data_IF_586263389441
#
_entry.id   IF_586263389441
#
_cell.length_a   1.000
_cell.length_b   1.000
_cell.length_c   1.000
_cell.angle_alpha   90.00
_cell.angle_beta   90.00
_cell.angle_gamma   90.00
#
_symmetry.space_group_name_H-M   'P 1'
#
loop_
_entity.id
_entity.type
_entity.pdbx_description
1 polymer ?
#
# COMPACT_ATOMS: atom_id res chain seq x y z
N UNK A 1 16.62 27.10 -54.50
CA UNK A 1 16.88 27.09 -52.82
C UNK A 1 15.62 26.75 -52.32
N UNK A 2 16.08 25.91 -51.08
CA UNK A 2 14.69 25.23 -51.00
C UNK A 2 13.66 25.86 -49.87
N UNK A 3 12.23 25.87 -49.77
CA UNK A 3 11.59 25.08 -49.52
C UNK A 3 9.90 25.15 -49.74
N UNK A 4 9.27 24.13 -49.72
CA UNK A 4 8.08 24.09 -49.68
C UNK A 4 7.45 24.57 -48.34
N UNK A 5 6.24 25.17 -48.97
CA UNK A 5 4.75 25.77 -48.13
C UNK A 5 4.03 24.75 -47.74
N UNK A 6 3.53 23.91 -46.77
CA UNK A 6 2.91 22.92 -46.41
C UNK A 6 2.32 23.12 -45.18
N UNK A 7 1.81 24.03 -44.71
CA UNK A 7 0.38 24.08 -43.69
C UNK A 7 -0.28 22.98 -43.22
N UNK A 8 0.17 22.25 -42.50
CA UNK A 8 -1.00 20.64 -42.89
C UNK A 8 -1.12 20.96 -40.99
N UNK A 9 -2.62 22.20 -40.62
CA UNK A 9 -2.57 22.04 -39.58
C UNK A 9 -3.84 20.68 -39.41
N UNK A 10 -2.87 19.70 -38.75
CA UNK A 10 -3.45 18.17 -37.81
C UNK A 10 -4.17 18.44 -36.77
N UNK A 11 -5.39 18.59 -36.63
CA UNK A 11 -6.83 18.35 -35.65
C UNK A 11 -5.98 17.61 -34.36
N UNK A 12 -6.12 18.34 -33.33
CA UNK A 12 -5.93 18.13 -32.12
C UNK A 12 -7.05 17.17 -31.80
N UNK A 13 -7.24 15.74 -31.76
CA UNK A 13 -8.60 15.31 -30.89
C UNK A 13 -8.00 14.72 -29.84
N UNK A 14 -8.29 15.67 -28.38
CA UNK A 14 -7.91 15.53 -27.40
C UNK A 14 -9.06 13.94 -26.63
N UNK A 15 -8.44 13.28 -26.73
CA UNK A 15 -8.72 12.00 -26.71
C UNK A 15 -8.98 12.27 -24.73
N UNK A 16 -10.21 12.10 -24.66
CA UNK A 16 -10.51 12.41 -22.72
C UNK A 16 -10.82 11.07 -22.43
N UNK A 17 -9.62 10.18 -21.87
CA UNK A 17 -9.80 8.92 -21.09
C UNK A 17 -10.82 8.81 -20.03
N UNK A 18 -11.52 8.79 -20.72
CA UNK A 18 -13.07 8.47 -19.40
C UNK A 18 -12.33 6.72 -18.93
N UNK A 19 -11.86 7.06 -17.58
CA UNK A 19 -11.55 5.99 -16.80
C UNK A 19 -13.31 5.24 -16.42
N UNK A 20 -12.94 4.18 -17.42
CA UNK A 20 -14.18 3.28 -16.66
C UNK A 20 -14.07 2.73 -15.42
N UNK A 21 -14.31 2.77 -14.04
CA UNK A 21 -14.40 2.26 -13.05
C UNK A 21 -14.96 1.13 -12.90
N UNK A 22 -14.28 0.07 -13.27
CA UNK A 22 -14.22 -1.44 -14.00
C UNK A 22 -15.00 -1.25 -12.12
N UNK A 23 -16.32 -2.44 -12.17
CA UNK A 23 -17.31 -2.94 -10.84
C UNK A 23 -16.16 -3.98 -10.20
N UNK A 24 -14.91 -4.57 -10.58
CA UNK A 24 -14.20 -5.42 -10.03
C UNK A 24 -13.13 -4.87 -9.16
N UNK A 25 -13.29 -3.36 -9.30
CA UNK A 25 -11.86 -2.75 -8.33
C UNK A 25 -12.53 -2.11 -7.03
N UNK A 26 -13.72 -2.71 -6.51
CA UNK A 26 -14.40 -2.46 -5.73
C UNK A 26 -14.48 -4.15 -4.49
N UNK A 27 -13.80 -4.78 -4.31
CA UNK A 27 -14.01 -6.04 -4.19
C UNK A 27 -12.66 -6.68 -3.62
N UNK A 28 -12.00 -7.05 -2.44
CA UNK A 28 -11.06 -7.56 -2.11
C UNK A 28 -11.22 -8.97 -2.42
N UNK A 29 -10.51 -9.78 -3.13
CA UNK A 29 -10.39 -11.40 -3.33
C UNK A 29 -9.76 -11.56 -1.94
N UNK A 30 -10.81 -12.72 -1.86
CA UNK A 30 -10.48 -13.61 -0.81
C UNK A 30 -9.12 -14.42 -0.57
N UNK A 31 -8.57 -14.10 -1.17
CA UNK A 31 -7.09 -14.34 -1.03
C UNK A 31 -5.81 -13.73 0.25
N UNK A 32 -6.27 -12.46 -0.55
CA UNK A 32 -6.09 -11.62 0.82
C UNK A 32 -6.46 -11.71 1.99
N UNK A 33 -7.58 -12.14 2.35
CA UNK A 33 -8.04 -12.62 3.71
C UNK A 33 -7.42 -13.54 4.82
N UNK A 34 -7.49 -13.45 5.83
CA UNK A 34 -7.01 -13.76 6.97
C UNK A 34 -5.94 -13.36 7.67
N UNK A 35 -5.10 -13.69 8.43
CA UNK A 35 -3.92 -13.26 9.59
C UNK A 35 -2.92 -13.95 8.45
N UNK A 36 -1.85 -12.95 8.41
CA UNK A 36 -0.66 -13.00 7.67
C UNK A 36 0.46 -12.47 8.68
N UNK A 37 1.75 -13.03 8.66
CA UNK A 37 2.65 -12.98 9.75
C UNK A 37 4.13 -12.85 9.21
N UNK A 38 4.51 -11.36 9.80
CA UNK A 38 6.10 -11.48 8.56
C UNK A 38 6.84 -12.73 9.34
N UNK A 39 7.79 -12.60 8.17
CA UNK A 39 8.30 -13.89 8.14
C UNK A 39 10.07 -13.36 7.82
N UNK A 40 10.12 -12.92 7.00
CA UNK A 40 11.32 -12.40 6.12
C UNK A 40 11.36 -10.73 5.38
N UNK A 41 12.32 -10.70 5.25
CA UNK A 41 12.50 -9.39 4.15
C UNK A 41 13.74 -9.22 3.13
N UNK A 42 13.15 -8.88 1.73
CA UNK A 42 14.57 -8.55 0.93
C UNK A 42 14.66 -6.20 1.47
N UNK A 43 16.12 -6.27 1.66
CA UNK A 43 16.91 -5.25 0.96
C UNK A 43 15.89 -3.85 2.40
N UNK A 44 15.76 -4.84 3.71
CA UNK A 44 15.16 -3.25 4.39
C UNK A 44 15.71 -2.74 4.94
N UNK A 45 16.59 -3.29 5.64
CA UNK A 45 17.82 -2.44 6.09
C UNK A 45 18.10 -1.30 5.65
N UNK A 46 18.42 -1.23 4.14
CA UNK A 46 18.58 -0.24 3.60
C UNK A 46 16.99 0.68 3.11
N UNK A 47 16.21 0.17 2.60
CA UNK A 47 14.72 0.65 3.06
C UNK A 47 15.04 1.89 4.34
N UNK A 48 15.30 1.13 5.72
CA UNK A 48 14.85 2.20 6.81
C UNK A 48 16.01 2.52 6.97
N UNK A 49 17.23 2.53 6.33
CA UNK A 49 18.35 3.76 6.37
C UNK A 49 17.91 4.92 5.73
N UNK A 50 17.56 4.76 4.25
CA UNK A 50 17.09 5.39 3.66
C UNK A 50 15.79 6.57 3.73
N UNK A 51 14.82 5.93 4.72
CA UNK A 51 14.18 6.46 5.47
C UNK A 51 14.35 7.34 6.83
N UNK A 52 15.88 7.40 7.28
CA UNK A 52 16.84 7.98 7.93
C UNK A 52 16.62 7.40 9.35
N UNK A 53 16.43 5.80 9.36
CA UNK A 53 16.84 5.54 10.66
C UNK A 53 17.70 5.36 10.89
N UNK A 54 18.55 5.57 12.34
CA UNK A 54 19.77 4.93 13.00
C UNK A 54 19.98 3.65 13.44
N UNK A 55 21.11 3.25 13.14
CA UNK A 55 21.82 1.80 12.96
C UNK A 55 20.76 0.66 14.08
N UNK A 56 20.89 1.45 15.46
CA UNK A 56 20.13 1.05 16.43
C UNK A 56 18.56 0.58 16.18
N UNK A 57 17.92 1.53 15.71
CA UNK A 57 16.39 1.50 15.34
C UNK A 57 16.17 0.74 14.41
N UNK A 58 17.14 0.52 13.40
CA UNK A 58 16.89 -0.46 12.55
C UNK A 58 16.58 -2.15 12.80
N UNK A 59 17.79 -2.32 14.05
CA UNK A 59 17.97 -3.62 13.97
C UNK A 59 16.43 -3.68 15.06
N UNK A 60 16.05 -2.92 16.31
CA UNK A 60 14.93 -3.12 16.69
C UNK A 60 13.58 -3.45 15.84
N UNK A 61 13.36 -2.44 14.52
CA UNK A 61 12.56 -2.54 13.62
C UNK A 61 12.28 -4.10 12.80
N UNK A 62 13.92 -4.27 12.62
CA UNK A 62 13.98 -6.04 11.95
C UNK A 62 13.50 -7.06 12.56
N UNK A 63 13.49 -6.86 13.92
CA UNK A 63 13.14 -7.73 15.28
C UNK A 63 11.85 -7.57 15.50
N UNK A 64 11.08 -6.39 15.09
CA UNK A 64 9.64 -6.62 15.44
C UNK A 64 9.04 -7.26 14.80
N UNK A 65 7.89 -8.63 14.90
CA UNK A 65 6.91 -9.21 14.18
C UNK A 65 6.09 -8.16 14.45
N UNK A 66 5.47 -8.49 13.47
CA UNK A 66 4.24 -7.90 12.46
C UNK A 66 3.00 -9.16 11.65
N UNK A 67 1.91 -9.02 12.73
CA UNK A 67 0.49 -9.90 12.00
C UNK A 67 -0.05 -8.43 11.58
N UNK A 68 -0.67 -8.85 10.08
CA UNK A 68 -2.01 -8.19 9.92
C UNK A 68 -2.92 -9.12 9.82
N UNK A 69 -4.11 -8.90 9.76
CA UNK A 69 -5.42 -9.50 9.60
C UNK A 69 -6.39 -8.65 9.34
N UNK A 70 -6.78 -9.13 8.02
CA UNK A 70 -7.98 -8.66 7.00
C UNK A 70 -9.07 -9.67 6.79
N UNK A 71 -10.35 -8.98 6.84
CA UNK A 71 -11.77 -9.37 7.72
C UNK A 71 -12.31 -8.44 6.99
N UNK A 72 -13.46 -9.54 6.37
CA UNK A 72 -14.75 -8.72 5.60
C UNK A 72 -15.82 -8.99 6.38
N UNK A 73 -16.68 -8.02 6.83
CA UNK A 73 -18.21 -7.70 7.30
C UNK A 73 -18.95 -8.44 6.50
N UNK A 74 -20.18 -8.66 7.33
CA UNK A 74 -20.98 -8.92 6.47
C UNK A 74 -21.79 -7.99 5.93
N UNK A 75 -21.37 -6.59 6.50
CA UNK A 75 -22.11 -5.65 5.49
C UNK A 75 -21.47 -5.03 4.42
N UNK A 76 -20.39 -5.70 3.76
CA UNK A 76 -19.63 -5.26 2.67
C UNK A 76 -18.10 -4.91 3.21
N UNK A 77 -18.29 -4.15 4.10
CA UNK A 77 -17.16 -3.69 4.25
C UNK A 77 -15.95 -4.38 5.00
N UNK A 78 -14.48 -4.03 4.98
CA UNK A 78 -13.89 -4.99 5.53
C UNK A 78 -13.16 -3.97 6.85
N UNK A 79 -12.53 -4.98 7.48
CA UNK A 79 -11.96 -4.90 8.54
C UNK A 79 -10.11 -5.43 8.80
N UNK A 80 -9.46 -4.38 9.06
CA UNK A 80 -7.99 -4.60 9.59
C UNK A 80 -7.08 -4.58 10.78
N UNK A 81 -6.55 -5.28 11.27
CA UNK A 81 -6.15 -5.56 12.53
C UNK A 81 -4.18 -5.44 12.55
N UNK A 82 -3.70 -4.47 12.66
CA UNK A 82 -2.00 -4.58 13.10
C UNK A 82 -1.77 -4.92 14.05
N UNK A 83 -1.27 -6.19 14.47
CA UNK A 83 -0.48 -6.71 15.88
C UNK A 83 0.82 -6.54 16.10
N UNK A 84 1.41 -5.80 16.66
CA UNK A 84 2.95 -6.52 16.93
C UNK A 84 3.08 -6.53 18.70
N UNK A 85 4.17 -6.77 18.76
CA UNK A 85 5.02 -7.11 20.10
C UNK A 85 4.56 -5.96 21.10
N UNK A 86 4.85 -4.76 20.80
CA UNK A 86 4.38 -3.48 21.51
C UNK A 86 3.28 -3.25 21.42
N UNK A 87 2.46 -2.69 20.59
CA UNK A 87 1.21 -1.64 20.32
C UNK A 87 0.50 -2.42 19.05
N UNK A 88 -0.87 -3.10 19.36
CA UNK A 88 -1.78 -3.21 18.30
C UNK A 88 -2.46 -2.12 17.83
N UNK A 89 -2.54 -1.97 16.73
CA UNK A 89 -3.87 -1.02 15.88
C UNK A 89 -5.39 -2.00 15.60
N UNK A 90 -6.48 -1.86 15.11
CA UNK A 90 -7.55 -2.14 15.03
C UNK A 90 -8.18 -0.88 14.05
N UNK A 91 -8.50 -1.81 12.41
CA UNK A 91 -9.67 -0.52 11.97
C UNK A 91 -10.97 -1.34 11.85
N UNK A 92 -12.19 -1.80 12.55
CA UNK A 92 -12.96 -2.90 12.14
C UNK A 92 -13.82 -2.66 11.10
N UNK A 93 -13.83 -1.51 10.57
CA UNK A 93 -14.42 -0.65 9.36
C UNK A 93 -14.23 0.24 8.70
N UNK A 94 -13.70 -0.36 7.04
CA UNK A 94 -13.15 0.18 6.66
C UNK A 94 -14.06 -0.02 4.71
N UNK A 95 -13.94 0.82 4.28
CA UNK A 95 -14.45 0.67 2.18
C UNK A 95 -13.51 0.67 1.35
N UNK A 96 -13.48 -0.04 0.45
CA UNK A 96 -11.84 -0.13 -0.78
C UNK A 96 -12.44 1.40 -1.15
N UNK A 97 -11.53 2.23 -1.13
CA UNK A 97 -11.50 3.44 -2.83
C UNK A 97 -11.71 4.72 -1.55
N UNK A 98 -12.25 4.41 -0.14
CA UNK A 98 -12.11 4.88 0.80
C UNK A 98 -11.21 5.99 1.36
N UNK A 99 -10.93 7.06 1.90
CA UNK A 99 -9.90 7.53 2.94
C UNK A 99 -10.87 7.72 4.30
N UNK A 100 -10.20 7.61 5.47
CA UNK A 100 -10.64 7.41 6.70
C UNK A 100 -9.58 7.81 7.84
N UNK A 101 -9.84 8.44 8.66
CA UNK A 101 -8.51 9.20 9.67
C UNK A 101 -8.61 8.14 11.01
N UNK A 102 -7.48 7.34 11.41
CA UNK A 102 -7.43 6.52 12.60
C UNK A 102 -5.68 6.51 13.20
N UNK A 103 -5.76 6.37 14.71
CA UNK A 103 -4.79 6.28 15.20
C UNK A 103 -3.49 4.71 14.64
N UNK A 104 -2.21 5.29 14.28
CA UNK A 104 -1.34 3.99 14.17
C UNK A 104 -0.12 3.30 15.04
N UNK A 105 0.63 2.82 14.50
CA UNK A 105 1.63 2.14 15.23
C UNK A 105 2.64 3.09 16.00
N UNK A 106 2.47 4.37 15.14
CA UNK A 106 3.65 5.48 16.07
C UNK A 106 2.83 6.57 16.56
N UNK A 107 1.82 6.23 16.73
CA UNK A 107 0.97 7.42 17.81
C UNK A 107 0.55 8.44 17.47
N UNK A 108 0.26 8.53 15.99
CA UNK A 108 -0.15 9.71 15.70
C UNK A 108 -1.26 9.13 14.70
N UNK A 109 -1.81 10.20 14.40
CA UNK A 109 -3.55 10.29 13.36
C UNK A 109 -2.76 10.04 12.03
N UNK A 110 -3.20 9.18 11.09
CA UNK A 110 -3.26 8.74 9.83
C UNK A 110 -4.60 8.81 8.69
N UNK A 111 -4.22 9.65 8.02
CA UNK A 111 -5.21 9.56 6.72
C UNK A 111 -4.93 8.16 5.95
N UNK A 112 -5.86 7.57 5.76
CA UNK A 112 -5.90 6.08 5.59
C UNK A 112 -6.70 5.74 4.50
N UNK A 113 -5.84 5.11 2.99
CA UNK A 113 -6.66 4.53 2.01
C UNK A 113 -6.18 3.61 1.87
N UNK A 114 -7.46 1.90 1.87
CA UNK A 114 -7.09 0.72 0.64
C UNK A 114 -7.78 0.90 -0.25
N UNK A 115 -7.23 0.31 -1.31
CA UNK A 115 -7.32 0.09 -3.04
C UNK A 115 -7.03 -1.15 -3.12
N UNK A 116 -8.29 -1.64 -4.01
CA UNK A 116 -7.58 -2.95 -5.10
C UNK A 116 -7.24 -2.54 -6.04
N UNK A 117 -6.11 -2.68 -6.93
CA UNK A 117 -6.32 -2.67 -8.36
C UNK A 117 -6.44 -4.35 -8.70
N UNK A 118 -7.67 -4.01 -9.78
CA UNK A 118 -7.85 -5.76 -10.17
C UNK A 118 -6.87 -5.76 -11.32
N UNK A 119 -5.56 -4.66 -12.15
CA UNK A 119 -4.78 -5.16 -13.22
C UNK A 119 -3.65 -5.63 -12.79
N UNK A 120 -3.32 -5.03 -11.70
CA UNK A 120 -2.10 -5.82 -11.24
C UNK A 120 -2.47 -7.01 -9.94
N UNK A 121 -3.42 -7.11 -9.42
CA UNK A 121 -3.94 -7.66 -8.86
C UNK A 121 -3.09 -7.79 -7.45
N UNK A 122 -3.36 -6.56 -7.09
CA UNK A 122 -2.78 -5.94 -5.58
C UNK A 122 -3.69 -5.20 -4.67
N UNK A 123 -3.35 -5.50 -3.40
CA UNK A 123 -3.98 -4.15 -2.26
C UNK A 123 -3.09 -3.43 -2.28
N UNK A 124 -3.36 -1.89 -2.34
CA UNK A 124 -2.53 -1.18 -1.92
C UNK A 124 -3.03 -0.23 -0.70
N UNK A 125 -2.27 -0.10 0.82
CA UNK A 125 -2.38 0.84 1.19
C UNK A 125 -1.89 2.06 1.71
N UNK A 126 -2.38 3.21 2.08
CA UNK A 126 -1.73 4.50 1.72
C UNK A 126 -2.14 5.28 2.82
N UNK A 127 -0.88 5.69 4.11
CA UNK A 127 -0.97 6.37 4.86
C UNK A 127 -0.56 7.58 5.12
N UNK A 128 -0.78 8.69 5.01
CA UNK A 128 -0.31 10.25 5.75
C UNK A 128 -0.76 10.56 6.06
N UNK A 129 -0.19 11.33 7.46
CA UNK A 129 0.15 11.62 7.96
C UNK A 129 -0.98 12.95 8.71
N UNK A 130 -1.60 13.00 9.10
CA UNK A 130 -2.30 14.26 10.00
C UNK A 130 -1.40 15.56 10.07
N UNK A 131 -0.55 15.28 10.74
CA UNK A 131 0.32 16.47 11.54
C UNK A 131 1.59 16.71 10.91
N UNK A 132 1.60 15.84 9.68
CA UNK A 132 2.74 16.11 8.45
C UNK A 132 2.08 15.89 6.85
N UNK A 133 1.18 16.98 6.91
CA UNK A 133 0.54 16.35 5.37
C UNK A 133 1.34 16.53 4.00
N UNK A 134 2.40 16.95 4.27
CA UNK A 134 3.50 17.16 3.43
C UNK A 134 4.68 16.49 3.09
N UNK A 135 4.45 15.88 4.00
CA UNK A 135 5.99 14.32 4.06
C UNK A 135 5.17 13.91 3.10
N UNK A 136 6.19 12.80 2.74
CA UNK A 136 5.35 11.85 1.40
C UNK A 136 4.80 10.36 2.13
N UNK A 137 3.85 10.20 1.59
CA UNK A 137 3.11 8.88 2.01
C UNK A 137 3.67 8.11 2.20
N UNK A 138 3.14 6.96 3.00
CA UNK A 138 3.89 5.73 3.20
C UNK A 138 2.49 4.49 2.33
N UNK A 139 3.05 3.79 1.32
CA UNK A 139 2.74 2.99 0.51
C UNK A 139 3.06 2.00 0.69
N UNK A 140 2.20 0.82 0.92
CA UNK A 140 1.91 -0.50 1.08
C UNK A 140 1.39 -1.33 0.04
N UNK A 141 2.21 -1.73 -1.32
CA UNK A 141 1.33 -2.44 -2.27
C UNK A 141 1.77 -4.23 -2.14
N UNK A 142 0.83 -5.06 -1.71
CA UNK A 142 0.39 -5.96 -1.19
C UNK A 142 -0.21 -7.05 -2.33
N UNK A 143 0.43 -7.90 -2.89
CA UNK A 143 0.42 -9.13 -3.63
C UNK A 143 0.13 -10.82 -3.08
N UNK A 144 -0.01 -11.71 -3.66
CA UNK A 144 -0.18 -13.23 -3.17
C UNK A 144 0.81 -13.55 -4.59
N UNK A 145 1.76 -14.02 -4.24
CA UNK A 145 2.76 -15.05 -4.95
C UNK A 145 2.47 -16.39 -5.32
N UNK A 146 3.18 -16.91 -6.01
CA UNK A 146 2.67 -18.47 -6.20
C UNK A 146 2.95 -19.70 -5.41
N UNK A 147 3.52 -19.16 -4.20
CA UNK A 147 3.79 -19.81 -2.98
C UNK A 147 3.05 -19.73 -2.01
N UNK A 148 1.85 -18.70 -2.24
CA UNK A 148 0.94 -18.31 -1.32
C UNK A 148 1.64 -17.18 -0.02
N UNK A 149 2.89 -16.94 -0.10
CA UNK A 149 3.06 -15.42 0.32
C UNK A 149 2.54 -14.34 0.01
N UNK A 150 1.74 -13.49 1.18
CA UNK A 150 1.72 -12.09 1.28
C UNK A 150 2.83 -11.31 1.32
N UNK A 151 3.20 -10.75 -0.12
CA UNK A 151 4.64 -9.95 -0.22
C UNK A 151 4.26 -8.43 -0.53
N UNK A 152 4.54 -7.94 0.47
CA UNK A 152 4.11 -6.47 0.89
C UNK A 152 5.56 -5.65 0.45
N UNK A 153 5.03 -4.78 -0.70
CA UNK A 153 6.40 -3.88 -1.70
C UNK A 153 6.40 -2.53 -1.15
N UNK A 154 7.49 -1.94 -1.01
CA UNK A 154 7.73 -0.82 -0.53
C UNK A 154 8.96 -0.31 -1.41
N UNK A 155 8.47 1.09 -1.39
CA UNK A 155 9.99 2.14 -1.70
C UNK A 155 9.60 3.19 -1.07
N UNK A 156 11.06 3.73 -1.27
CA UNK A 156 11.47 5.11 -0.70
C UNK A 156 12.76 5.17 -1.73
N UNK A 157 12.47 6.87 -1.98
CA UNK A 157 13.80 7.57 -2.41
C UNK A 157 14.71 6.58 -3.68
N UNK A 158 14.08 5.64 -4.10
CA UNK A 158 14.47 4.76 -5.56
C UNK A 158 14.68 3.62 -4.52
N UNK A 159 14.96 3.39 -3.01
CA UNK A 159 15.24 2.16 -2.38
C UNK A 159 13.83 1.23 -1.99
N UNK A 160 13.59 0.09 -3.15
CA UNK A 160 13.01 -0.96 -2.73
C UNK A 160 12.69 -2.05 -1.99
N UNK A 161 12.00 -2.41 -1.43
CA UNK A 161 12.13 -3.48 -0.50
C UNK A 161 11.05 -4.51 -0.26
N UNK A 162 11.16 -5.67 0.16
CA UNK A 162 10.44 -6.67 0.55
C UNK A 162 9.92 -7.47 1.37
N UNK A 163 8.75 -7.48 2.05
CA UNK A 163 8.44 -8.35 3.50
C UNK A 163 7.62 -9.43 3.01
N UNK A 164 7.30 -10.49 3.30
CA UNK A 164 7.14 -11.46 3.11
C UNK A 164 6.31 -12.04 4.36
N UNK A 165 5.22 -12.63 4.18
CA UNK A 165 4.07 -12.43 5.27
C UNK A 165 3.22 -13.99 4.71
N UNK A 166 3.73 -15.54 5.79
CA UNK A 166 2.72 -16.20 5.82
C UNK A 166 1.70 -16.57 6.59
N UNK A 167 0.75 -16.97 6.10
CA UNK A 167 -0.51 -17.25 6.33
C UNK A 167 -0.67 -17.84 7.55
N UNK A 168 -1.20 -17.37 8.91
CA UNK A 168 -1.54 -18.12 10.00
C UNK A 168 -2.41 -18.55 10.04
#
# INVERSE_FOLDING_TARGET
>A
MRFFSIISIIALLAISHINTLSLNDKVLPDKFLGSWSVDHSENFDEYLEAKGYGWFMRQMVKLAGITKTFTKNDDGSYGCKVETTKKNVEWPKFNLGEEFTAEYLDDSMHKIKFTYDAKKDALIEIHTKVDAPNDPADVYEYTIDGDGWLVMHMEYNQVKTKRFYKKI
#
